data_IF_631773428473
#
_entry.id   IF_631773428473
#
_cell.length_a   1.000
_cell.length_b   1.000
_cell.length_c   1.000
_cell.angle_alpha   90.00
_cell.angle_beta   90.00
_cell.angle_gamma   90.00
#
_symmetry.space_group_name_H-M   'P 1'
#
loop_
_entity.id
_entity.type
_entity.pdbx_description
1 polymer ?
#
# COMPACT_ATOMS: atom_id res chain seq x y z
N UNK A 1 -14.19 -16.48 -9.55
CA UNK A 1 -14.43 -15.52 -10.60
C UNK A 1 -13.19 -14.83 -10.74
N UNK A 2 -12.72 -13.66 -11.70
CA UNK A 2 -11.65 -13.53 -11.45
C UNK A 2 -11.41 -12.35 -10.48
N UNK A 3 -12.78 -11.74 -10.06
CA UNK A 3 -12.33 -11.36 -8.69
C UNK A 3 -12.39 -11.45 -7.44
N UNK A 4 -12.61 -13.24 -7.66
CA UNK A 4 -12.00 -13.74 -6.24
C UNK A 4 -10.19 -14.08 -6.20
N UNK A 5 -9.64 -13.25 -7.19
CA UNK A 5 -7.80 -13.48 -7.34
C UNK A 5 -7.10 -12.16 -6.89
N UNK A 6 -6.57 -12.90 -5.93
CA UNK A 6 -5.89 -11.72 -5.57
C UNK A 6 -4.19 -12.27 -5.88
N UNK A 7 -3.35 -11.36 -6.71
CA UNK A 7 -1.93 -11.42 -7.37
C UNK A 7 -1.07 -10.90 -6.55
N UNK A 8 0.15 -11.65 -5.69
CA UNK A 8 1.02 -11.51 -4.91
C UNK A 8 2.38 -11.25 -6.05
N UNK A 9 2.73 -10.38 -6.22
CA UNK A 9 4.06 -9.85 -7.08
C UNK A 9 5.36 -10.25 -6.67
N UNK A 10 5.06 -10.75 -4.84
CA UNK A 10 6.31 -11.06 -3.85
C UNK A 10 7.30 -9.88 -3.75
N UNK A 11 7.04 -9.27 -2.79
CA UNK A 11 7.82 -8.06 -2.44
C UNK A 11 9.45 -8.42 -2.07
N UNK A 12 10.65 -8.21 -2.57
CA UNK A 12 11.55 -8.55 -2.20
C UNK A 12 12.48 -7.14 -1.52
N UNK A 13 12.84 -8.02 -0.72
CA UNK A 13 13.90 -6.71 0.34
C UNK A 13 14.68 -5.43 -0.85
N UNK A 14 14.69 -4.11 -0.51
CA UNK A 14 15.42 -3.55 -1.09
C UNK A 14 16.92 -3.38 -0.76
N UNK A 15 17.21 -3.80 0.34
CA UNK A 15 18.72 -3.99 0.89
C UNK A 15 19.78 -4.97 0.29
N UNK A 16 18.55 -5.53 -0.82
CA UNK A 16 19.30 -6.94 -1.43
C UNK A 16 19.80 -6.29 -3.13
N UNK A 17 18.68 -5.73 -3.65
CA UNK A 17 18.40 -5.02 -5.14
C UNK A 17 18.01 -3.54 -4.86
N UNK A 18 18.52 -2.31 -4.69
CA UNK A 18 17.69 -1.08 -4.98
C UNK A 18 16.36 -1.42 -5.62
N UNK A 19 16.52 -1.95 -6.89
CA UNK A 19 15.53 -2.37 -7.82
C UNK A 19 14.29 -2.70 -7.55
N UNK A 20 14.27 -3.36 -6.72
CA UNK A 20 13.11 -4.20 -5.75
C UNK A 20 12.21 -3.56 -5.32
N UNK A 21 12.16 -2.28 -5.32
CA UNK A 21 10.69 -1.32 -5.07
C UNK A 21 10.19 -1.16 -6.81
N UNK A 22 11.10 -0.41 -7.42
CA UNK A 22 10.51 0.10 -9.05
C UNK A 22 10.02 -1.30 -9.53
N UNK A 23 10.60 -2.48 -9.44
CA UNK A 23 10.23 -3.68 -10.33
C UNK A 23 8.77 -4.21 -9.55
N UNK A 24 8.65 -3.68 -8.56
CA UNK A 24 7.48 -4.56 -7.95
C UNK A 24 5.82 -3.24 -8.20
N UNK A 25 6.54 -2.24 -7.98
CA UNK A 25 5.21 -1.34 -8.71
C UNK A 25 5.11 -0.91 -10.10
N UNK A 26 5.81 -1.65 -10.91
CA UNK A 26 6.05 -2.17 -12.47
C UNK A 26 5.00 -3.12 -11.88
N UNK A 27 5.64 -4.27 -11.86
CA UNK A 27 4.42 -5.66 -11.62
C UNK A 27 3.40 -5.14 -11.25
N UNK A 28 3.02 -4.54 -10.31
CA UNK A 28 1.62 -4.08 -9.78
C UNK A 28 0.59 -3.39 -11.31
N UNK A 29 1.74 -2.42 -11.84
CA UNK A 29 0.89 -1.70 -12.59
C UNK A 29 0.74 -2.00 -14.37
N UNK A 30 1.47 -3.10 -14.02
CA UNK A 30 1.08 -4.17 -15.32
C UNK A 30 0.08 -5.17 -14.99
N UNK A 31 0.51 -5.79 -13.81
CA UNK A 31 -0.98 -6.77 -13.69
C UNK A 31 -2.44 -6.01 -13.43
N UNK A 32 -2.74 -4.75 -13.17
CA UNK A 32 -3.95 -4.07 -13.10
C UNK A 32 -4.48 -3.42 -14.57
N UNK A 33 -3.31 -3.15 -15.21
CA UNK A 33 -3.42 -2.89 -16.64
C UNK A 33 -3.79 -3.57 -17.57
N UNK A 34 -3.13 -4.95 -17.52
CA UNK A 34 -3.46 -6.10 -18.56
C UNK A 34 -4.22 -7.37 -17.91
N UNK A 35 -4.98 -6.90 -16.92
CA UNK A 35 -5.66 -8.43 -16.34
C UNK A 35 -6.68 -7.98 -15.43
N UNK A 36 -7.71 -7.37 -16.45
CA UNK A 36 -9.12 -6.85 -15.74
C UNK A 36 -9.82 -8.03 -15.30
N UNK A 37 -10.46 -7.52 -13.94
CA UNK A 37 -11.68 -7.68 -12.92
C UNK A 37 -10.39 -8.77 -12.00
N UNK A 38 -9.09 -8.97 -11.91
CA UNK A 38 -7.85 -9.22 -10.75
C UNK A 38 -7.66 -8.24 -9.39
N UNK A 39 -7.39 -8.95 -8.86
CA UNK A 39 -6.82 -7.80 -7.86
C UNK A 39 -5.44 -8.07 -7.24
N UNK A 40 -4.22 -7.19 -6.85
CA UNK A 40 -3.30 -7.37 -6.48
C UNK A 40 -3.00 -7.56 -4.39
N UNK A 41 -2.58 -7.65 -4.37
CA UNK A 41 -1.89 -8.17 -2.86
C UNK A 41 -0.66 -8.43 -2.30
N UNK A 42 -0.55 -8.23 -1.41
CA UNK A 42 1.29 -8.65 -1.01
C UNK A 42 1.39 -8.06 0.75
N UNK A 43 2.83 -8.82 1.15
CA UNK A 43 3.24 -8.36 2.54
C UNK A 43 3.87 -7.07 2.04
N UNK A 44 3.90 -5.94 2.90
CA UNK A 44 4.55 -4.70 2.49
C UNK A 44 6.08 -4.96 3.70
N UNK A 45 5.88 -5.87 4.57
CA UNK A 45 7.17 -5.77 5.50
C UNK A 45 8.20 -6.56 5.36
N UNK A 46 8.19 -7.33 3.55
CA UNK A 46 9.77 -7.36 2.69
C UNK A 46 10.18 -6.84 2.44
N UNK A 47 10.03 -5.49 1.99
CA UNK A 47 10.53 -4.33 1.39
C UNK A 47 11.55 -3.85 2.54
N UNK A 48 11.83 -3.56 3.41
CA UNK A 48 12.45 -2.60 4.38
C UNK A 48 13.32 -4.17 5.17
N UNK A 49 13.43 -5.21 4.56
CA UNK A 49 14.49 -6.21 5.34
C UNK A 49 15.62 -5.94 5.49
N UNK A 50 16.29 -5.96 6.56
CA UNK A 50 17.85 -5.64 6.66
C UNK A 50 17.86 -3.77 7.08
N UNK A 51 16.62 -3.18 6.73
CA UNK A 51 17.53 -1.85 7.02
C UNK A 51 16.75 -1.55 8.12
N UNK A 52 17.38 -0.60 8.40
CA UNK A 52 17.01 0.48 10.24
C UNK A 52 15.20 1.25 9.54
N UNK A 53 14.46 1.84 10.32
CA UNK A 53 13.31 2.72 10.57
C UNK A 53 12.19 1.93 9.24
N UNK A 54 12.13 0.70 9.55
CA UNK A 54 10.95 -0.15 8.57
C UNK A 54 9.82 0.31 8.36
N UNK A 55 9.34 0.59 9.86
CA UNK A 55 8.20 1.56 9.92
C UNK A 55 7.53 2.53 8.99
N UNK A 56 9.14 3.32 8.47
CA UNK A 56 8.77 4.86 7.49
C UNK A 56 8.75 4.29 6.12
N UNK A 57 9.87 2.99 6.21
CA UNK A 57 9.76 2.59 4.68
C UNK A 57 8.82 1.55 4.34
N UNK A 58 8.06 1.04 5.01
CA UNK A 58 6.53 0.22 4.58
C UNK A 58 5.44 1.06 4.61
N UNK A 59 5.46 2.41 5.43
CA UNK A 59 4.36 3.59 5.03
C UNK A 59 4.49 4.37 3.70
N UNK A 60 5.73 4.34 3.09
CA UNK A 60 6.18 5.33 2.02
C UNK A 60 5.74 4.21 1.18
N UNK A 61 6.24 3.27 0.73
CA UNK A 61 6.11 2.18 0.04
C UNK A 61 4.48 1.61 -0.28
N UNK A 62 3.43 1.66 1.38
CA UNK A 62 2.16 1.30 0.91
C UNK A 62 1.49 2.54 -0.19
N UNK A 63 1.97 3.77 0.39
CA UNK A 63 1.71 4.79 -1.06
C UNK A 63 1.69 4.30 -2.33
N UNK A 64 3.10 4.51 -2.56
CA UNK A 64 3.66 4.39 -4.01
C UNK A 64 3.23 2.96 -4.06
N UNK A 65 2.68 1.91 -3.68
CA UNK A 65 1.93 1.13 -4.29
C UNK A 65 0.44 1.54 -4.29
N UNK A 66 -0.20 2.11 -3.64
CA UNK A 66 -1.76 2.32 -3.96
C UNK A 66 -1.86 3.23 -5.48
N UNK A 67 -0.99 4.02 -5.58
CA UNK A 67 -0.61 4.86 -6.55
C UNK A 67 -0.36 4.30 -8.11
N UNK A 68 0.14 2.96 -7.84
CA UNK A 68 0.45 2.25 -8.77
C UNK A 68 -0.36 1.06 -9.26
N UNK A 69 -1.93 1.14 -8.21
CA UNK A 69 -3.27 0.38 -8.55
C UNK A 69 -3.00 -0.92 -7.50
N UNK A 70 -2.49 -0.86 -6.47
CA UNK A 70 -2.52 -1.46 -5.66
C UNK A 70 -3.80 -1.65 -4.62
N UNK A 71 -4.61 -2.67 -4.55
CA UNK A 71 -5.74 -2.63 -3.85
C UNK A 71 -6.35 -3.52 -2.75
N UNK A 72 -5.44 -4.30 -2.06
CA UNK A 72 -5.15 -5.40 -0.78
C UNK A 72 -3.59 -5.12 -0.50
N UNK A 73 -3.75 -5.48 0.98
CA UNK A 73 -2.35 -5.82 1.74
C UNK A 73 -2.81 -6.21 2.67
N UNK A 74 -1.29 -7.37 3.44
CA UNK A 74 -1.07 -7.98 4.54
C UNK A 74 -1.09 -7.29 5.28
N UNK A 75 -1.40 -6.39 6.30
CA UNK A 75 -0.81 -5.44 6.77
C UNK A 75 -1.29 -6.02 8.51
N UNK A 76 -0.69 -5.07 9.79
CA UNK A 76 -1.09 -5.08 11.18
C UNK A 76 -2.42 -3.94 11.09
N UNK A 77 -3.91 -3.96 11.35
CA UNK A 77 -4.49 -2.68 10.91
C UNK A 77 -4.45 -2.48 12.86
N UNK A 78 -3.90 -2.88 13.62
CA UNK A 78 -3.50 -2.19 14.58
C UNK A 78 -2.90 -0.77 14.57
N UNK A 79 -1.73 -1.42 14.08
CA UNK A 79 -0.92 -0.13 14.24
C UNK A 79 -1.79 1.19 13.25
N UNK A 80 -1.67 2.26 14.11
CA UNK A 80 -2.64 3.45 14.09
C UNK A 80 -2.15 4.25 12.95
N UNK A 81 -0.93 4.61 12.70
CA UNK A 81 0.26 5.35 11.72
C UNK A 81 0.01 4.62 10.44
N UNK A 82 -0.04 3.39 10.16
CA UNK A 82 -0.03 2.55 9.14
C UNK A 82 -1.95 3.26 8.49
N UNK A 83 -2.55 2.94 9.41
CA UNK A 83 -4.13 3.17 9.24
C UNK A 83 -4.24 4.73 8.66
N UNK A 84 -3.41 4.97 9.51
CA UNK A 84 -3.82 6.58 8.59
C UNK A 84 -2.86 7.20 7.70
N UNK A 85 -2.01 6.57 7.51
CA UNK A 85 -1.18 6.38 5.84
C UNK A 85 -2.15 5.88 4.83
N UNK A 86 -2.91 4.50 5.13
CA UNK A 86 -3.99 3.46 3.92
C UNK A 86 -4.95 5.25 4.05
N UNK A 87 -5.72 5.78 5.06
CA UNK A 87 -6.70 6.53 5.06
C UNK A 87 -6.61 8.03 4.61
N UNK A 88 -5.09 8.36 4.48
CA UNK A 88 -4.97 9.70 3.81
C UNK A 88 -4.53 9.11 2.26
N UNK A 89 -3.81 8.41 1.78
CA UNK A 89 -3.70 7.22 1.20
C UNK A 89 -4.67 7.60 -0.25
N UNK A 90 -6.05 6.92 0.35
CA UNK A 90 -7.71 7.05 -0.28
C UNK A 90 -7.79 7.97 -0.64
N UNK A 91 -7.88 9.41 0.27
CA UNK A 91 -8.17 10.45 0.54
C UNK A 91 -7.64 11.27 -0.75
N UNK A 92 -5.91 11.40 -1.06
CA UNK A 92 -5.44 11.50 -2.33
C UNK A 92 -5.52 11.27 -3.52
N UNK A 93 -5.58 9.93 -3.30
CA UNK A 93 -6.35 9.01 -4.36
C UNK A 93 -7.19 9.44 -5.45
N UNK A 94 -8.30 10.30 -4.34
CA UNK A 94 -9.51 10.35 -5.04
C UNK A 94 -10.81 9.38 -4.90
N UNK A 95 -10.01 8.51 -3.89
CA UNK A 95 -11.51 7.74 -3.62
C UNK A 95 -11.78 8.19 -2.05
N UNK A 96 -12.08 9.47 -1.39
CA UNK A 96 -12.37 9.68 -0.65
C UNK A 96 -13.28 10.98 -0.42
N UNK A 97 -15.14 10.74 -1.24
CA UNK A 97 -15.79 11.98 -1.31
C UNK A 97 -15.54 13.01 -0.22
N UNK A 98 -15.57 14.38 -0.67
CA UNK A 98 -15.27 15.21 0.02
C UNK A 98 -14.59 15.12 1.49
N UNK A 99 -13.34 14.65 1.24
CA UNK A 99 -12.38 14.21 2.54
C UNK A 99 -13.23 13.49 3.80
N UNK A 100 -14.31 12.59 3.71
CA UNK A 100 -14.77 12.31 4.95
C UNK A 100 -14.82 11.12 5.78
N UNK A 101 -13.95 10.65 5.04
CA UNK A 101 -13.42 9.83 6.05
C UNK A 101 -11.99 10.46 6.28
N UNK A 102 -11.10 10.74 5.73
CA UNK A 102 -10.05 11.90 6.27
C UNK A 102 -10.68 12.44 7.75
N UNK A 103 -11.70 13.41 7.21
CA UNK A 103 -11.82 14.49 8.42
C UNK A 103 -11.99 13.91 9.27
N UNK A 104 -13.03 12.68 9.33
CA UNK A 104 -13.83 11.72 10.59
C UNK A 104 -12.48 10.92 11.42
N UNK A 105 -11.40 10.39 10.83
CA UNK A 105 -10.23 9.99 11.38
C UNK A 105 -9.87 11.05 12.47
N UNK A 106 -9.47 12.23 11.80
CA UNK A 106 -8.29 13.01 12.58
C UNK A 106 -9.47 13.87 14.01
N UNK A 107 -10.72 13.90 13.40
CA UNK A 107 -12.11 14.36 14.54
C UNK A 107 -11.79 12.98 16.04
N UNK A 108 -11.68 12.35 15.23
CA UNK A 108 -11.45 10.91 16.43
C UNK A 108 -10.21 10.37 17.02
N UNK A 109 -9.13 11.12 16.43
CA UNK A 109 -7.70 10.76 17.11
C UNK A 109 -6.78 9.77 16.80
N UNK A 110 -7.45 9.37 15.65
CA UNK A 110 -7.28 8.22 14.51
C UNK A 110 -5.71 8.95 13.82
N UNK A 111 -5.88 9.84 13.19
CA UNK A 111 -4.48 10.81 11.94
C UNK A 111 -4.46 11.40 13.23
N UNK A 112 -2.83 11.92 13.72
CA UNK A 112 -2.19 12.82 14.36
C UNK A 112 -0.78 13.16 13.33
N UNK A 113 -0.43 14.65 13.38
CA UNK A 113 1.08 15.33 13.38
C UNK A 113 1.91 14.48 14.52
#
# INVERSE_FOLDING_TARGET
KRDDIFIDPLIQPISVDSNNGTMVMEAVKTIMQDLDGVHTTGGRSNISYGLPQRKIINRSFLLMMMANGFDSAIMDPLDKDIMAVLKTGEMVAGHDDYCMNFLKAVRAGDIKA
#
